data_IF_456030660792
#
_entry.id   IF_456030660792
#
_cell.length_a   1.000
_cell.length_b   1.000
_cell.length_c   1.000
_cell.angle_alpha   90.00
_cell.angle_beta   90.00
_cell.angle_gamma   90.00
#
_symmetry.space_group_name_H-M   'P 1'
#
loop_
_entity.id
_entity.type
_entity.pdbx_description
1 polymer ?
#
# COMPACT_ATOMS: atom_id res chain seq x y z
N UNK A 1 -2.96 -0.92 0.34
CA UNK A 1 -1.62 -0.80 1.37
C UNK A 1 -3.02 -0.21 2.38
N UNK A 2 -3.61 1.30 1.84
CA UNK A 2 -4.34 2.28 2.90
C UNK A 2 -4.67 1.43 3.94
N UNK A 3 -5.67 0.41 4.08
CA UNK A 3 -6.39 -0.23 4.86
C UNK A 3 -5.73 -0.91 5.94
N UNK A 4 -4.36 -1.24 5.24
CA UNK A 4 -3.18 -2.08 6.37
C UNK A 4 -2.52 -1.34 7.22
N UNK A 5 -2.35 -0.18 6.67
CA UNK A 5 -1.57 1.24 7.84
C UNK A 5 -3.03 1.52 8.44
N UNK A 6 -4.32 1.79 8.16
CA UNK A 6 -5.15 2.19 9.10
C UNK A 6 -5.41 0.95 10.38
N UNK A 7 -5.54 -0.07 9.91
CA UNK A 7 -5.44 -1.31 11.10
C UNK A 7 -4.11 -1.64 11.97
N UNK A 8 -3.19 -1.21 11.30
CA UNK A 8 -1.89 -0.97 12.44
C UNK A 8 -1.69 0.23 13.46
N UNK A 9 -2.24 1.18 12.72
CA UNK A 9 -2.73 2.60 13.95
C UNK A 9 -3.67 2.29 14.59
N UNK A 10 -4.42 1.61 14.24
CA UNK A 10 -5.79 0.96 15.33
C UNK A 10 -5.22 0.21 16.29
N UNK A 11 -4.53 -0.19 16.37
CA UNK A 11 -4.01 -1.64 16.91
C UNK A 11 -2.86 -1.00 17.92
N UNK A 12 -2.96 0.10 17.30
CA UNK A 12 -1.43 0.66 18.23
C UNK A 12 -1.93 1.56 19.18
N UNK A 13 -3.00 2.14 18.83
CA UNK A 13 -3.95 3.11 19.82
C UNK A 13 -3.90 2.11 20.77
N UNK A 14 -5.03 0.89 20.51
CA UNK A 14 -5.54 0.12 21.26
C UNK A 14 -4.45 -0.05 22.43
N UNK A 15 -3.34 -0.83 21.98
CA UNK A 15 -2.44 -0.88 23.19
C UNK A 15 -1.96 0.12 23.94
N UNK A 16 -1.56 1.30 23.30
CA UNK A 16 -1.77 2.16 24.10
C UNK A 16 -2.34 2.57 25.38
N UNK A 17 -4.05 2.77 25.15
CA UNK A 17 -4.87 2.47 26.05
C UNK A 17 -4.90 1.76 26.68
N UNK A 18 -5.53 0.36 26.40
CA UNK A 18 -4.85 -0.90 26.92
C UNK A 18 -3.77 -0.51 28.14
N UNK A 19 -2.57 -0.11 27.88
CA UNK A 19 -1.27 -0.15 28.52
C UNK A 19 -0.77 1.18 28.27
N UNK A 20 -0.72 2.53 29.26
CA UNK A 20 -0.02 3.65 28.84
C UNK A 20 1.43 3.65 28.96
N UNK A 21 1.90 2.80 29.72
CA UNK A 21 3.37 2.31 30.31
C UNK A 21 4.08 1.61 29.31
N UNK A 22 3.26 0.81 28.28
CA UNK A 22 3.97 -0.23 27.64
C UNK A 22 5.11 -0.09 26.50
N UNK A 23 5.32 1.79 26.53
CA UNK A 23 6.72 2.46 25.88
C UNK A 23 5.94 2.21 23.59
N UNK A 24 6.87 1.39 23.01
CA UNK A 24 6.35 1.57 22.01
C UNK A 24 5.57 0.41 21.50
N UNK A 25 4.58 0.34 20.90
CA UNK A 25 3.35 -1.21 20.67
C UNK A 25 3.92 -1.58 19.21
N UNK A 26 4.50 -0.73 18.47
CA UNK A 26 5.22 -1.14 16.93
C UNK A 26 5.64 -2.96 17.04
N UNK A 27 6.71 -3.05 18.03
CA UNK A 27 7.13 -4.84 18.04
C UNK A 27 6.02 -6.06 18.03
N UNK A 28 4.93 -5.46 19.13
CA UNK A 28 4.08 -6.11 19.49
C UNK A 28 3.03 -6.54 18.25
N UNK A 29 2.43 -5.23 17.30
CA UNK A 29 1.41 -5.30 16.53
C UNK A 29 2.21 -5.84 15.68
N UNK A 30 3.57 -5.95 15.20
CA UNK A 30 4.69 -6.67 14.64
C UNK A 30 4.30 -8.89 14.50
N UNK A 31 4.30 -8.41 16.08
CA UNK A 31 4.47 -10.01 16.22
C UNK A 31 3.15 -10.29 16.05
N UNK A 32 1.97 -9.72 16.23
CA UNK A 32 0.26 -10.09 16.41
C UNK A 32 0.31 -10.80 14.53
N UNK A 33 0.56 -9.43 13.85
CA UNK A 33 0.80 -9.90 12.53
C UNK A 33 1.55 -11.62 12.07
N UNK A 34 2.81 -11.28 11.86
CA UNK A 34 3.17 -12.75 12.32
C UNK A 34 3.12 -13.28 12.57
N UNK A 35 2.51 -13.79 13.47
CA UNK A 35 2.06 -15.10 13.87
C UNK A 35 0.80 -15.43 13.48
N UNK A 36 -0.07 -14.50 12.84
CA UNK A 36 -1.69 -14.57 12.16
C UNK A 36 -0.87 -14.79 10.22
N UNK A 37 -0.06 -14.81 10.30
CA UNK A 37 0.38 -14.10 8.39
C UNK A 37 1.66 -14.43 7.83
N UNK A 38 1.96 -14.98 6.95
CA UNK A 38 3.82 -15.36 6.60
C UNK A 38 3.59 -14.69 5.11
N UNK A 39 2.57 -14.19 4.61
CA UNK A 39 2.42 -12.97 3.41
C UNK A 39 1.70 -11.90 3.72
N UNK A 40 2.21 -11.24 2.96
CA UNK A 40 1.38 -9.86 2.73
C UNK A 40 1.86 -9.39 1.07
N UNK A 41 0.66 -9.12 0.86
CA UNK A 41 0.00 -8.95 -0.75
C UNK A 41 -0.41 -7.61 -0.95
N UNK A 42 0.57 -6.35 -1.24
CA UNK A 42 -0.36 -5.44 -1.12
C UNK A 42 -0.01 -4.52 -2.70
N UNK A 43 -1.33 -4.39 -2.76
CA UNK A 43 -1.72 -3.78 -4.32
C UNK A 43 -1.70 -2.41 -4.31
N UNK A 44 -0.89 -1.37 -5.12
CA UNK A 44 -1.10 -0.14 -5.05
C UNK A 44 -0.03 0.52 -3.93
N UNK A 45 1.35 -0.04 -3.89
CA UNK A 45 2.05 0.31 -2.69
C UNK A 45 2.87 1.38 -2.71
N UNK A 46 2.13 2.47 -1.87
CA UNK A 46 2.34 3.60 -2.08
C UNK A 46 2.60 4.80 -0.45
N UNK A 47 3.67 5.19 -0.48
CA UNK A 47 3.72 6.00 0.99
C UNK A 47 3.78 7.72 0.77
N UNK A 48 3.01 8.18 1.24
CA UNK A 48 2.37 9.91 1.06
C UNK A 48 2.91 10.71 2.48
N UNK A 49 1.99 9.90 3.34
CA UNK A 49 2.07 10.52 4.92
C UNK A 49 3.31 10.15 5.93
N UNK A 50 3.20 11.11 6.47
CA UNK A 50 4.87 11.24 7.45
C UNK A 50 4.54 10.30 8.67
N UNK A 51 3.81 9.89 9.36
CA UNK A 51 3.10 9.23 10.09
C UNK A 51 3.61 7.87 9.44
N UNK A 52 2.69 7.30 8.37
CA UNK A 52 3.02 6.01 7.79
C UNK A 52 4.28 5.38 7.86
N UNK A 53 4.95 6.73 7.19
CA UNK A 53 6.46 6.06 6.77
C UNK A 53 7.15 6.18 7.96
N UNK A 54 7.11 6.76 9.41
CA UNK A 54 7.67 6.60 10.67
C UNK A 54 7.25 5.26 11.05
N UNK A 55 6.11 4.70 10.92
CA UNK A 55 5.83 3.84 11.44
C UNK A 55 6.36 2.28 10.66
N UNK A 56 5.99 2.54 8.95
CA UNK A 56 6.79 1.39 8.20
C UNK A 56 8.07 0.98 9.03
N UNK A 57 8.86 1.41 8.58
CA UNK A 57 10.59 1.69 8.54
C UNK A 57 10.44 0.45 9.89
N UNK A 58 9.75 0.83 11.17
CA UNK A 58 9.84 0.25 12.05
C UNK A 58 9.08 -1.31 12.31
N UNK A 59 8.06 -1.49 11.53
CA UNK A 59 6.99 -2.37 11.35
C UNK A 59 7.93 -3.48 10.70
N UNK A 60 8.05 -3.33 9.48
CA UNK A 60 8.58 -3.70 8.67
C UNK A 60 9.71 -4.59 9.34
N UNK A 61 11.01 -3.71 9.66
CA UNK A 61 11.71 -4.46 10.55
C UNK A 61 11.39 -5.68 11.45
N UNK A 62 10.90 -5.52 11.88
CA UNK A 62 10.33 -6.75 13.18
C UNK A 62 9.45 -7.42 11.77
N UNK A 63 8.66 -7.38 11.16
CA UNK A 63 7.95 -8.34 9.69
C UNK A 63 8.91 -9.40 9.73
N UNK A 64 10.11 -8.67 9.01
CA UNK A 64 10.84 -9.26 8.04
C UNK A 64 11.98 -9.99 9.01
N UNK A 65 12.23 -9.71 10.11
CA UNK A 65 12.79 -10.58 11.12
C UNK A 65 11.98 -11.57 11.60
N UNK A 66 10.74 -11.65 11.51
CA UNK A 66 10.10 -12.85 11.92
C UNK A 66 9.39 -13.38 10.62
N UNK A 67 10.16 -13.56 9.16
CA UNK A 67 10.17 -13.67 8.34
C UNK A 67 8.94 -13.89 7.43
N UNK A 68 8.49 -12.95 8.00
CA UNK A 68 7.30 -12.72 6.47
C UNK A 68 7.63 -12.31 5.39
N UNK A 69 6.94 -12.60 4.28
CA UNK A 69 6.68 -12.38 3.14
C UNK A 69 6.80 -11.51 2.62
N UNK A 70 6.72 -10.32 1.28
CA UNK A 70 6.01 -9.36 0.99
C UNK A 70 5.98 -9.77 -0.58
N UNK A 71 5.10 -9.25 -1.02
CA UNK A 71 4.56 -8.77 -2.34
C UNK A 71 3.94 -7.77 -2.42
N UNK A 72 4.10 -7.21 -3.74
CA UNK A 72 3.96 -5.62 -4.10
C UNK A 72 3.91 -4.89 -5.12
N UNK A 73 2.66 -4.20 -5.68
CA UNK A 73 2.75 -3.62 -6.98
C UNK A 73 2.74 -2.34 -6.60
N UNK A 74 3.35 -1.41 -6.98
CA UNK A 74 3.26 -0.25 -7.25
C UNK A 74 3.90 0.80 -8.38
N UNK A 75 3.18 1.64 -8.73
CA UNK A 75 3.39 3.11 -9.53
C UNK A 75 4.73 3.79 -9.64
N UNK A 76 5.66 3.21 -8.56
CA UNK A 76 7.03 3.69 -8.11
C UNK A 76 7.79 2.85 -7.82
N UNK A 77 9.37 3.32 -8.35
CA UNK A 77 10.31 2.46 -7.81
C UNK A 77 11.05 2.73 -5.91
N UNK A 78 11.26 1.16 -5.70
CA UNK A 78 11.70 1.34 -4.09
C UNK A 78 12.37 3.14 -3.65
N UNK A 79 13.64 3.35 -4.30
CA UNK A 79 13.80 4.55 -4.39
C UNK A 79 12.86 5.55 -4.64
N UNK A 80 12.44 5.61 -4.99
CA UNK A 80 11.20 6.55 -5.15
C UNK A 80 9.74 7.21 -4.49
N UNK A 81 9.60 5.84 -3.00
CA UNK A 81 8.70 5.92 -2.60
C UNK A 81 8.73 6.95 -1.58
N UNK A 82 8.13 7.63 -0.89
CA UNK A 82 8.11 8.86 -0.12
C UNK A 82 9.50 9.79 -0.83
N UNK A 83 9.11 10.14 -1.94
CA UNK A 83 10.07 11.04 -2.68
C UNK A 83 9.75 12.77 -2.32
N UNK A 84 10.21 13.35 -2.11
CA UNK A 84 10.17 15.00 -1.40
C UNK A 84 9.01 14.97 0.18
N UNK A 85 9.08 13.92 0.56
CA UNK A 85 8.36 13.56 2.21
C UNK A 85 8.95 14.33 2.70
N UNK A 86 8.37 14.59 4.17
CA UNK A 86 9.17 15.29 5.80
C UNK A 86 9.79 14.44 5.73
N UNK A 87 11.24 14.94 6.22
CA UNK A 87 11.98 13.55 6.94
C UNK A 87 12.36 13.05 6.20
N UNK A 88 12.13 12.54 4.82
CA UNK A 88 12.49 11.72 3.93
C UNK A 88 14.31 11.00 4.27
N UNK A 89 15.17 11.88 4.90
CA UNK A 89 16.29 10.94 5.55
C UNK A 89 16.13 9.62 6.58
N UNK A 90 14.65 10.06 7.29
CA UNK A 90 14.03 9.08 8.11
C UNK A 90 14.47 7.34 7.85
N UNK A 91 13.56 8.17 6.52
CA UNK A 91 12.82 6.64 5.73
C UNK A 91 13.82 6.07 4.81
N UNK A 92 14.52 6.91 4.54
CA UNK A 92 15.86 5.97 3.29
C UNK A 92 16.44 4.41 4.08
N UNK A 93 16.42 4.23 5.32
CA UNK A 93 17.05 3.07 5.80
C UNK A 93 15.32 1.75 5.66
N UNK A 94 14.25 2.19 5.53
CA UNK A 94 13.32 1.26 5.23
C UNK A 94 13.77 1.06 3.65
N UNK A 95 13.90 2.04 2.82
CA UNK A 95 14.18 1.85 1.24
C UNK A 95 15.55 0.76 0.87
N UNK A 96 16.49 0.70 1.62
CA UNK A 96 17.54 0.48 1.97
C UNK A 96 17.07 -1.53 2.10
N UNK A 97 15.92 -1.53 3.60
CA UNK A 97 15.59 -2.54 3.86
C UNK A 97 15.00 -3.13 2.60
N UNK A 98 14.20 -2.66 1.82
CA UNK A 98 13.07 -3.10 0.83
C UNK A 98 14.36 -3.48 -0.51
N UNK A 99 15.22 -2.51 -0.74
CA UNK A 99 15.78 -3.45 -2.14
C UNK A 99 16.98 -4.28 -1.31
N UNK A 100 17.34 -4.44 -0.19
CA UNK A 100 18.15 -5.86 -0.02
C UNK A 100 17.24 -6.98 0.46
N UNK A 101 15.86 -6.73 0.56
CA UNK A 101 15.06 -8.13 0.79
C UNK A 101 13.61 -8.28 -0.32
N UNK A 102 13.79 -7.27 -1.32
CA UNK A 102 12.76 -7.39 -2.15
C UNK A 102 13.32 -7.78 -3.47
N UNK A 103 12.98 -8.28 -4.34
CA UNK A 103 13.42 -8.30 -5.63
C UNK A 103 12.35 -7.86 -6.33
N UNK A 104 13.10 -6.21 -6.84
CA UNK A 104 12.28 -5.33 -7.89
C UNK A 104 12.11 -5.92 -9.02
N UNK A 105 11.08 -6.10 -9.45
CA UNK A 105 10.48 -6.59 -11.14
C UNK A 105 9.86 -5.11 -11.77
N UNK A 106 10.75 -4.29 -12.24
CA UNK A 106 10.38 -3.43 -13.74
C UNK A 106 9.37 -4.17 -14.67
N UNK A 107 7.73 -3.58 -14.78
CA UNK A 107 6.78 -4.28 -15.19
C UNK A 107 6.44 -3.44 -16.94
N UNK A 108 7.61 -2.68 -17.21
CA UNK A 108 7.60 -1.70 -18.20
C UNK A 108 7.29 -2.18 -19.50
N UNK A 109 5.79 -2.12 -19.42
CA UNK A 109 4.89 -2.52 -20.63
C UNK A 109 4.61 -1.70 -21.47
N UNK A 110 4.67 -1.10 -23.16
CA UNK A 110 4.42 -0.12 -24.20
C UNK A 110 3.03 -0.58 -24.06
N UNK A 111 2.44 -1.95 -23.29
CA UNK A 111 1.11 -2.12 -23.80
C UNK A 111 0.22 -1.76 -22.20
N UNK A 112 -0.54 -0.80 -22.94
CA UNK A 112 -1.72 -0.65 -21.48
C UNK A 112 -2.76 -1.23 -21.77
N UNK A 113 -2.61 -2.42 -21.11
CA UNK A 113 -3.90 -3.86 -21.12
C UNK A 113 -5.03 -3.05 -21.25
N UNK A 114 -5.36 -1.45 -20.28
CA UNK A 114 -6.59 -1.01 -20.08
C UNK A 114 -7.28 -0.87 -21.42
N UNK A 115 -6.91 -0.45 -22.38
CA UNK A 115 -6.81 0.08 -23.88
C UNK A 115 -7.59 -0.51 -24.84
N UNK A 116 -6.68 -1.81 -24.26
CA UNK A 116 -7.04 -3.44 -25.32
C UNK A 116 -8.73 -3.48 -25.18
N UNK A 117 -9.43 -3.16 -23.99
CA UNK A 117 -10.96 -3.33 -23.44
C UNK A 117 -11.61 -2.47 -24.47
N UNK A 118 -11.12 -1.17 -24.26
CA UNK A 118 -11.25 0.14 -25.00
C UNK A 118 -11.92 -0.24 -26.33
N UNK A 119 -11.27 -0.71 -27.25
CA UNK A 119 -11.86 -0.94 -28.37
C UNK A 119 -13.28 -1.85 -28.61
N UNK A 120 -13.41 -2.51 -27.43
CA UNK A 120 -14.75 -3.03 -27.18
C UNK A 120 -15.94 -2.10 -26.78
N UNK A 121 -15.73 -0.79 -26.24
CA UNK A 121 -16.07 -0.26 -25.87
C UNK A 121 -16.72 0.94 -26.17
N UNK A 122 -17.54 0.33 -27.58
CA UNK A 122 -17.81 1.62 -28.73
C UNK A 122 -18.94 2.58 -28.34
N UNK A 123 -19.30 2.25 -27.28
CA UNK A 123 -20.51 2.95 -26.67
C UNK A 123 -20.33 3.71 -25.57
N UNK A 124 -19.02 4.11 -24.72
CA UNK A 124 -18.37 5.09 -24.35
C UNK A 124 -18.56 4.67 -22.53
N UNK A 125 -17.64 4.83 -21.95
CA UNK A 125 -17.41 4.64 -20.36
C UNK A 125 -18.09 5.66 -19.44
N UNK A 126 -18.73 6.62 -19.65
CA UNK A 126 -19.26 7.79 -19.20
C UNK A 126 -20.62 8.22 -19.93
N UNK A 127 -21.43 8.43 -19.09
CA UNK A 127 -22.47 8.90 -19.60
C UNK A 127 -23.01 10.50 -19.12
N UNK A 128 -23.06 11.15 -19.35
CA UNK A 128 -23.47 12.25 -18.66
C UNK A 128 -23.83 13.32 -19.99
N UNK A 129 -25.07 14.38 -19.68
CA UNK A 129 -26.05 14.35 -18.59
C UNK A 129 -26.95 13.34 -17.79
N UNK A 130 -27.12 12.93 -16.64
CA UNK A 130 -28.02 12.34 -16.22
C UNK A 130 -29.38 12.79 -17.20
N UNK A 131 -29.82 12.28 -17.87
CA UNK A 131 -30.94 12.15 -19.00
C UNK A 131 -31.74 11.17 -19.69
N UNK A 132 -33.03 10.86 -19.82
CA UNK A 132 -33.53 9.99 -20.59
C UNK A 132 -32.76 8.64 -21.77
N UNK A 133 -32.04 9.56 -22.13
CA UNK A 133 -31.16 9.27 -23.79
C UNK A 133 -29.88 8.01 -22.77
N UNK A 134 -29.41 8.73 -21.62
CA UNK A 134 -28.14 8.20 -21.06
C UNK A 134 -28.39 6.94 -19.92
N UNK A 135 -30.03 6.95 -19.36
CA UNK A 135 -30.12 6.24 -18.79
C UNK A 135 -30.59 4.86 -19.55
N UNK A 136 -30.84 5.30 -20.68
CA UNK A 136 -31.67 4.07 -21.66
C UNK A 136 -30.09 3.39 -22.26
N UNK A 137 -29.01 4.03 -22.11
CA UNK A 137 -27.79 3.59 -22.79
C UNK A 137 -27.02 2.67 -21.66
N UNK A 138 -27.53 3.52 -20.56
CA UNK A 138 -26.61 2.21 -19.25
C UNK A 138 -27.08 1.08 -19.22
N UNK A 139 -28.41 0.83 -19.58
CA UNK A 139 -29.37 -0.26 -19.08
C UNK A 139 -28.86 -1.33 -20.53
N UNK A 140 -27.85 -0.75 -21.30
CA UNK A 140 -27.69 -1.77 -22.91
C UNK A 140 -25.75 -1.68 -22.70
N UNK A 141 -25.15 -1.39 -21.43
CA UNK A 141 -24.09 -1.63 -21.63
C UNK A 141 -24.02 -3.08 -20.60
#
# INVERSE_FOLDING_TARGET
FHEFMLEVHRRMHELRQAMPEMGDPVPYVAYDISSATSLLCFDEFQVTDVADALVMRRLFRYLFSHGLVMVATSNRRPDQLYLNGIQRTSFLPFIDDLEERCLSHDLASGTDYRTLNEVSASGGTYLHPLNEQTSERIDVL
#
